data_IF_902873108748
#
_entry.id   IF_902873108748
#
_cell.length_a   1.000
_cell.length_b   1.000
_cell.length_c   1.000
_cell.angle_alpha   90.00
_cell.angle_beta   90.00
_cell.angle_gamma   90.00
#
_symmetry.space_group_name_H-M   'P 1'
#
loop_
_entity.id
_entity.type
_entity.pdbx_description
1 polymer ?
#
# COMPACT_ATOMS: atom_id res chain seq x y z
N UNK A 1 -25.64 -6.74 6.85
CA UNK A 1 -24.98 -6.67 8.19
C UNK A 1 -24.44 -7.97 9.21
N UNK A 2 -25.52 -8.73 9.33
CA UNK A 2 -25.67 -9.86 10.58
C UNK A 2 -24.17 -10.98 10.03
N UNK A 3 -24.11 -11.67 8.90
CA UNK A 3 -23.23 -12.29 8.45
C UNK A 3 -21.59 -12.05 8.97
N UNK A 4 -21.29 -10.68 8.83
CA UNK A 4 -19.95 -10.31 9.76
C UNK A 4 -20.19 -9.78 11.40
N UNK A 5 -21.26 -10.02 11.85
CA UNK A 5 -20.92 -10.19 13.12
C UNK A 5 -21.20 -11.49 13.67
N UNK A 6 -22.09 -12.39 12.86
CA UNK A 6 -21.53 -13.71 13.48
C UNK A 6 -19.91 -14.02 13.40
N UNK A 7 -19.66 -14.13 12.43
CA UNK A 7 -18.34 -14.12 11.83
C UNK A 7 -16.88 -13.86 13.24
N UNK A 8 -17.23 -12.76 13.42
CA UNK A 8 -16.71 -11.93 14.33
C UNK A 8 -16.89 -12.68 15.89
N UNK A 9 -17.83 -13.06 16.26
CA UNK A 9 -18.66 -13.55 17.38
C UNK A 9 -18.44 -14.73 17.90
N UNK A 10 -17.99 -15.63 16.44
CA UNK A 10 -17.33 -16.92 16.58
C UNK A 10 -15.66 -17.41 16.78
N UNK A 11 -15.48 -15.98 16.01
CA UNK A 11 -13.96 -15.76 16.31
C UNK A 11 -13.16 -15.38 17.69
N UNK A 12 -14.41 -14.53 18.69
CA UNK A 12 -14.28 -14.49 19.89
C UNK A 12 -14.24 -15.64 20.61
N UNK A 13 -15.27 -16.25 20.66
CA UNK A 13 -15.28 -17.73 21.38
C UNK A 13 -14.39 -18.89 20.87
N UNK A 14 -13.56 -19.10 19.44
CA UNK A 14 -12.76 -19.59 19.67
C UNK A 14 -11.27 -19.52 20.26
N UNK A 15 -11.14 -17.93 20.27
CA UNK A 15 -10.22 -17.63 21.35
C UNK A 15 -10.39 -17.85 22.47
N UNK A 16 -11.23 -17.70 23.20
CA UNK A 16 -11.87 -17.47 24.77
C UNK A 16 -11.55 -18.99 24.86
N UNK A 17 -11.79 -20.25 24.01
CA UNK A 17 -11.85 -21.35 24.10
C UNK A 17 -10.27 -21.80 24.59
N UNK A 18 -9.68 -21.35 23.62
CA UNK A 18 -8.12 -21.74 23.10
C UNK A 18 -7.54 -21.18 24.96
N UNK A 19 -8.08 -19.67 25.39
CA UNK A 19 -7.62 -19.75 26.72
C UNK A 19 -7.62 -20.30 27.45
N UNK A 20 -8.97 -20.39 27.65
CA UNK A 20 -9.74 -21.28 28.48
C UNK A 20 -9.02 -22.88 29.05
N UNK A 21 -8.25 -23.38 27.77
CA UNK A 21 -7.41 -24.91 27.94
C UNK A 21 -5.96 -24.27 28.52
N UNK A 22 -5.59 -23.45 28.11
CA UNK A 22 -4.42 -23.00 28.46
C UNK A 22 -4.60 -22.84 30.00
N UNK A 23 -5.55 -21.87 30.14
CA UNK A 23 -5.80 -21.78 31.82
C UNK A 23 -5.33 -23.36 32.33
N UNK A 24 -6.54 -24.14 31.97
CA UNK A 24 -6.69 -25.57 32.88
C UNK A 24 -5.75 -26.71 33.15
N UNK A 25 -4.81 -26.09 31.54
CA UNK A 25 -4.07 -27.14 31.44
C UNK A 25 -2.23 -26.51 32.13
N UNK A 26 -2.37 -25.08 32.43
CA UNK A 26 -0.98 -24.73 33.35
C UNK A 26 -1.63 -25.03 34.90
N UNK A 27 -2.65 -25.18 35.07
CA UNK A 27 -3.29 -25.72 36.99
C UNK A 27 -3.06 -27.20 37.25
N UNK A 28 -3.58 -27.75 35.81
CA UNK A 28 -3.14 -29.17 36.07
C UNK A 28 -1.33 -29.36 36.48
N UNK A 29 -0.93 -28.48 35.26
CA UNK A 29 0.41 -28.42 35.39
C UNK A 29 1.12 -28.11 37.20
N UNK A 30 0.81 -27.22 37.25
CA UNK A 30 0.65 -26.99 38.99
C UNK A 30 0.45 -28.17 39.70
N UNK A 31 -0.73 -28.88 39.77
CA UNK A 31 -1.29 -29.84 40.25
C UNK A 31 0.40 -31.32 40.67
N UNK A 32 0.55 -31.23 39.18
CA UNK A 32 1.19 -32.37 38.97
C UNK A 32 2.84 -32.14 39.66
N UNK A 33 3.08 -30.90 39.64
CA UNK A 33 4.22 -30.50 40.61
C UNK A 33 4.25 -30.50 41.49
N UNK A 34 3.68 -30.07 42.23
CA UNK A 34 2.83 -30.27 43.85
C UNK A 34 3.16 -31.56 44.23
N UNK A 35 2.13 -32.78 43.25
CA UNK A 35 2.30 -34.22 43.67
C UNK A 35 4.01 -34.78 43.33
N UNK A 36 4.49 -34.48 42.26
CA UNK A 36 5.40 -34.82 42.33
C UNK A 36 7.09 -34.69 42.95
N UNK A 37 6.73 -33.24 43.52
CA UNK A 37 7.92 -32.45 44.57
C UNK A 37 8.21 -33.34 46.02
N UNK A 38 6.78 -33.76 46.78
CA UNK A 38 7.62 -34.65 48.30
C UNK A 38 8.29 -35.71 47.51
N UNK A 39 7.85 -36.54 46.42
CA UNK A 39 8.42 -37.74 45.74
C UNK A 39 10.37 -37.13 45.52
N UNK A 40 10.10 -36.76 44.81
CA UNK A 40 11.35 -36.13 44.01
C UNK A 40 12.37 -35.91 45.50
N UNK A 41 12.00 -35.20 46.55
CA UNK A 41 12.24 -34.97 47.53
C UNK A 41 12.88 -35.93 48.42
N UNK A 42 11.84 -37.63 48.63
CA UNK A 42 12.19 -38.48 48.90
C UNK A 42 13.00 -39.18 48.54
N UNK A 43 13.21 -38.82 46.51
CA UNK A 43 14.25 -39.67 45.90
C UNK A 43 16.09 -38.76 46.43
N UNK A 44 15.77 -37.52 46.44
CA UNK A 44 17.18 -37.15 46.69
C UNK A 44 17.94 -38.03 47.59
N UNK A 45 16.71 -37.86 48.26
CA UNK A 45 17.37 -37.95 49.94
C UNK A 45 17.38 -39.82 50.45
N UNK A 46 17.09 -40.97 49.01
CA UNK A 46 17.21 -41.97 49.53
C UNK A 46 16.46 -42.61 50.62
N UNK A 47 15.30 -41.93 50.51
CA UNK A 47 13.96 -42.58 51.46
C UNK A 47 12.95 -42.83 50.35
N UNK A 48 13.25 -43.23 49.15
CA UNK A 48 12.10 -43.90 48.05
C UNK A 48 11.48 -45.38 48.34
N UNK A 49 10.50 -45.55 48.91
CA UNK A 49 10.30 -46.62 48.53
C UNK A 49 8.94 -47.01 47.81
N UNK A 50 9.14 -47.47 46.27
CA UNK A 50 8.36 -47.68 45.87
C UNK A 50 7.23 -48.97 46.57
N UNK A 51 6.20 -48.34 46.91
CA UNK A 51 4.41 -49.16 47.45
C UNK A 51 3.84 -48.89 45.59
N UNK A 52 3.09 -50.19 45.66
CA UNK A 52 2.00 -50.12 44.45
C UNK A 52 1.02 -49.48 44.33
N UNK A 53 0.43 -49.09 45.79
CA UNK A 53 -0.59 -47.75 45.53
C UNK A 53 -0.25 -46.15 45.19
N UNK A 54 1.30 -45.98 44.90
CA UNK A 54 1.63 -44.73 45.06
C UNK A 54 1.96 -44.23 43.15
N UNK A 55 1.67 -45.53 42.64
CA UNK A 55 1.47 -45.27 41.13
C UNK A 55 0.73 -44.99 40.05
N UNK A 56 0.24 -43.88 40.13
CA UNK A 56 -0.60 -43.22 39.21
C UNK A 56 -0.24 -42.71 37.99
N UNK A 57 0.29 -43.99 36.96
CA UNK A 57 0.14 -43.56 35.64
C UNK A 57 1.09 -42.43 35.05
N UNK A 58 2.24 -41.92 36.26
CA UNK A 58 3.22 -40.91 36.06
C UNK A 58 3.80 -40.91 34.50
N UNK A 59 4.38 -42.32 33.73
CA UNK A 59 3.63 -42.09 32.39
C UNK A 59 3.12 -40.74 31.73
N UNK A 60 1.90 -41.30 31.42
CA UNK A 60 0.50 -40.56 31.03
C UNK A 60 0.38 -39.20 31.62
N UNK A 61 0.82 -38.67 32.92
CA UNK A 61 0.85 -37.08 33.65
C UNK A 61 2.34 -36.70 32.84
N UNK A 62 3.18 -37.07 32.86
CA UNK A 62 4.52 -36.61 31.91
C UNK A 62 4.15 -36.62 30.24
N UNK A 63 3.65 -37.69 30.43
CA UNK A 63 3.18 -37.64 28.21
C UNK A 63 2.51 -36.46 28.06
N UNK A 64 1.24 -36.18 28.73
CA UNK A 64 0.47 -34.74 28.91
C UNK A 64 0.88 -33.63 29.15
N UNK A 65 2.17 -33.71 29.49
CA UNK A 65 2.91 -32.29 30.08
C UNK A 65 3.37 -31.95 28.57
N UNK A 66 4.60 -33.13 28.26
CA UNK A 66 4.71 -32.97 27.04
C UNK A 66 4.34 -32.72 25.60
N UNK A 67 3.26 -33.28 25.43
CA UNK A 67 2.09 -33.48 24.28
C UNK A 67 1.54 -31.82 24.25
N UNK A 68 1.36 -31.39 26.06
CA UNK A 68 0.80 -29.85 26.14
C UNK A 68 1.72 -28.91 25.41
N UNK A 69 2.71 -28.93 26.22
CA UNK A 69 3.79 -27.92 25.55
C UNK A 69 4.14 -28.29 24.00
N UNK A 70 4.23 -29.37 23.59
CA UNK A 70 4.55 -28.90 22.24
C UNK A 70 3.36 -28.72 21.21
N UNK A 71 2.06 -29.03 21.77
CA UNK A 71 1.01 -28.34 21.36
C UNK A 71 0.91 -26.57 20.92
N UNK A 72 1.56 -25.93 22.38
CA UNK A 72 1.49 -24.68 22.81
C UNK A 72 2.96 -24.40 21.82
N UNK A 73 3.99 -24.74 21.97
CA UNK A 73 4.70 -24.54 21.12
C UNK A 73 4.68 -24.42 19.60
N UNK A 74 3.99 -25.32 18.93
CA UNK A 74 3.80 -25.73 17.54
C UNK A 74 2.89 -24.33 17.25
N UNK A 75 2.06 -24.27 17.67
CA UNK A 75 0.56 -22.92 18.09
C UNK A 75 1.57 -21.63 17.86
N UNK A 76 2.66 -21.13 18.61
CA UNK A 76 3.35 -20.02 18.67
C UNK A 76 4.00 -20.04 17.54
N UNK A 77 4.80 -21.10 17.11
CA UNK A 77 5.68 -21.12 15.32
C UNK A 77 4.69 -20.79 14.76
N UNK A 78 3.47 -21.55 14.57
CA UNK A 78 2.37 -21.40 13.00
C UNK A 78 1.40 -19.53 13.63
N UNK A 79 1.66 -19.01 14.83
CA UNK A 79 1.00 -17.83 14.63
C UNK A 79 2.16 -16.86 14.28
N UNK A 80 3.30 -16.87 14.27
CA UNK A 80 4.22 -16.23 14.29
C UNK A 80 5.02 -16.51 12.53
N UNK A 81 4.26 -17.53 11.96
CA UNK A 81 4.56 -18.19 10.64
C UNK A 81 3.62 -17.17 9.83
N UNK A 82 2.31 -17.34 10.18
CA UNK A 82 1.26 -16.82 9.73
C UNK A 82 1.66 -15.10 9.95
N UNK A 83 2.21 -14.44 11.02
CA UNK A 83 2.53 -12.94 10.58
C UNK A 83 3.57 -12.17 10.15
N UNK A 84 4.71 -13.00 9.82
CA UNK A 84 5.56 -13.49 9.06
C UNK A 84 5.10 -13.14 7.35
N UNK A 85 4.11 -13.70 7.22
CA UNK A 85 3.96 -14.30 5.48
C UNK A 85 2.55 -13.17 5.36
N UNK A 86 2.02 -12.49 6.45
CA UNK A 86 1.16 -11.29 6.48
C UNK A 86 1.93 -10.11 6.17
N UNK A 87 3.02 -10.31 6.84
CA UNK A 87 3.96 -9.11 6.53
C UNK A 87 4.66 -8.87 5.57
N UNK A 88 5.17 -9.96 4.90
CA UNK A 88 5.86 -10.37 3.54
C UNK A 88 4.70 -10.36 2.34
N UNK A 89 3.56 -10.29 2.54
CA UNK A 89 2.66 -10.26 1.40
C UNK A 89 2.58 -8.58 1.17
N UNK A 90 2.39 -7.75 2.31
CA UNK A 90 1.99 -6.31 2.49
C UNK A 90 4.00 -6.26 1.98
N UNK A 91 4.60 -6.40 2.25
CA UNK A 91 6.10 -5.63 1.74
C UNK A 91 5.82 -6.19 0.43
N UNK A 92 5.61 -7.41 -0.39
CA UNK A 92 5.53 -7.58 -1.60
C UNK A 92 4.85 -7.18 -2.74
N UNK A 93 4.03 -6.79 -2.12
CA UNK A 93 2.45 -5.60 -2.76
C UNK A 93 3.08 -4.39 -2.69
N UNK A 94 3.90 -4.14 -1.92
CA UNK A 94 4.23 -2.23 -1.42
C UNK A 94 5.51 -2.20 -3.08
N UNK A 95 6.07 -3.37 -2.60
CA UNK A 95 6.93 -2.97 -4.08
C UNK A 95 7.32 -3.04 -5.32
N UNK A 96 6.24 -3.92 -5.64
CA UNK A 96 5.58 -4.56 -6.80
C UNK A 96 4.49 -3.47 -7.48
N UNK A 97 3.70 -3.19 -6.41
CA UNK A 97 2.50 -2.29 -7.29
C UNK A 97 2.54 -1.32 -6.38
N UNK A 98 2.88 -0.60 -5.69
CA UNK A 98 2.81 0.46 -4.90
C UNK A 98 4.03 1.90 -5.31
N UNK A 99 5.38 0.70 -5.71
CA UNK A 99 6.56 1.66 -5.61
C UNK A 99 6.63 1.77 -7.58
N UNK A 100 5.88 1.34 -8.49
CA UNK A 100 5.49 1.35 -9.62
C UNK A 100 4.71 2.27 -9.73
N UNK A 101 3.67 2.03 -9.87
CA UNK A 101 2.29 3.15 -9.63
C UNK A 101 2.61 4.56 -9.53
N UNK A 102 3.78 4.59 -7.81
CA UNK A 102 4.36 5.65 -7.82
C UNK A 102 5.32 6.44 -8.86
N UNK A 103 6.26 5.82 -9.66
CA UNK A 103 6.59 6.17 -10.35
C UNK A 103 6.37 6.68 -11.98
N UNK A 104 4.95 5.79 -12.63
CA UNK A 104 4.29 5.90 -13.54
C UNK A 104 3.36 7.26 -13.38
N UNK A 105 2.72 7.28 -12.07
CA UNK A 105 1.88 8.39 -11.71
C UNK A 105 2.90 9.65 -12.01
N UNK A 106 3.66 10.15 -11.12
CA UNK A 106 4.77 11.34 -11.23
C UNK A 106 5.39 11.54 -12.75
N UNK A 107 5.78 10.36 -13.51
CA UNK A 107 6.51 10.33 -15.12
C UNK A 107 5.32 10.87 -15.75
N UNK A 108 3.88 10.66 -15.58
CA UNK A 108 2.94 11.18 -16.36
C UNK A 108 2.76 12.88 -16.09
N UNK A 109 2.60 12.75 -14.70
CA UNK A 109 2.20 14.15 -14.57
C UNK A 109 3.57 15.08 -14.82
N UNK A 110 4.45 14.76 -14.43
CA UNK A 110 5.23 16.02 -15.06
C UNK A 110 5.79 15.85 -16.68
N UNK A 111 5.13 14.72 -17.37
CA UNK A 111 5.32 14.98 -18.73
C UNK A 111 4.28 15.74 -19.16
N UNK A 112 3.21 15.88 -18.61
CA UNK A 112 2.09 16.84 -18.91
C UNK A 112 2.47 18.02 -18.51
N UNK A 113 3.43 18.33 -17.55
CA UNK A 113 3.06 19.63 -17.22
C UNK A 113 4.93 20.27 -17.83
N UNK A 114 5.47 19.68 -18.23
CA UNK A 114 6.23 19.75 -19.66
C UNK A 114 5.86 20.18 -20.83
N UNK A 115 5.21 19.20 -21.28
CA UNK A 115 3.94 19.68 -22.51
C UNK A 115 3.35 20.80 -22.70
N UNK A 116 2.96 21.57 -21.18
CA UNK A 116 2.07 22.43 -21.06
C UNK A 116 3.20 23.53 -21.51
N UNK A 117 3.96 23.68 -20.47
CA UNK A 117 4.88 24.64 -20.70
C UNK A 117 5.83 25.23 -21.89
N UNK A 118 5.97 23.89 -23.13
CA UNK A 118 6.71 24.28 -24.10
C UNK A 118 5.36 24.64 -25.23
N UNK A 119 4.31 24.23 -25.06
CA UNK A 119 3.00 25.14 -25.62
C UNK A 119 2.59 26.01 -25.15
N UNK A 120 2.50 26.59 -23.99
CA UNK A 120 2.66 28.15 -23.06
C UNK A 120 3.73 28.45 -24.19
N UNK A 121 4.90 28.47 -23.77
CA UNK A 121 6.20 29.12 -24.42
C UNK A 121 5.90 29.91 -26.13
N UNK A 122 5.71 28.47 -26.98
CA UNK A 122 5.20 28.69 -28.10
C UNK A 122 3.81 29.27 -28.63
N UNK A 123 3.31 29.68 -27.91
CA UNK A 123 1.88 31.21 -27.38
C UNK A 123 1.96 32.12 -26.76
N UNK A 124 3.54 32.71 -26.53
CA UNK A 124 3.74 33.32 -25.40
C UNK A 124 3.18 34.40 -26.12
N UNK A 125 3.68 35.10 -27.54
CA UNK A 125 2.63 36.41 -28.19
C UNK A 125 1.20 36.71 -27.72
N UNK A 126 0.42 35.24 -27.27
CA UNK A 126 -0.94 35.97 -27.11
C UNK A 126 -1.36 35.60 -26.35
N UNK A 127 -0.79 35.12 -24.62
CA UNK A 127 -1.09 34.81 -23.47
C UNK A 127 -1.04 36.55 -23.31
N UNK A 128 -1.70 36.95 -22.39
CA UNK A 128 -1.75 38.49 -21.41
C UNK A 128 -1.40 38.04 -20.37
N UNK A 129 0.31 38.61 -19.52
CA UNK A 129 1.10 38.82 -18.30
C UNK A 129 0.96 39.91 -17.75
N UNK A 130 -0.16 41.08 -18.23
CA UNK A 130 -0.33 41.92 -17.70
C UNK A 130 -1.22 42.32 -16.32
N UNK A 131 -1.82 41.11 -16.28
CA UNK A 131 -2.73 40.34 -14.99
C UNK A 131 -2.23 40.08 -14.11
N UNK A 132 -0.80 39.19 -14.39
CA UNK A 132 -0.21 39.08 -13.14
C UNK A 132 0.73 39.78 -12.36
N UNK A 133 -0.17 40.71 -11.65
CA UNK A 133 0.30 41.82 -11.04
C UNK A 133 -0.08 41.66 -9.35
N UNK A 134 0.38 40.15 -9.18
CA UNK A 134 0.57 39.77 -7.60
C UNK A 134 1.90 38.92 -7.50
N UNK A 135 2.65 39.80 -6.59
CA UNK A 135 4.22 40.30 -6.52
C UNK A 135 4.37 38.62 -5.97
N UNK A 136 3.94 37.23 -5.89
CA UNK A 136 4.51 35.96 -5.44
C UNK A 136 4.38 34.52 -6.78
N UNK A 137 3.15 34.96 -7.43
CA UNK A 137 3.01 34.25 -8.09
C UNK A 137 4.01 33.87 -9.27
N UNK A 138 4.31 34.72 -10.12
CA UNK A 138 5.31 34.78 -11.04
C UNK A 138 6.06 34.31 -11.46
N UNK A 139 7.15 34.70 -10.43
CA UNK A 139 8.08 34.51 -9.73
C UNK A 139 8.29 32.57 -9.72
N UNK A 140 7.48 32.07 -8.79
CA UNK A 140 6.97 30.99 -8.36
C UNK A 140 6.66 30.06 -9.69
N UNK A 141 5.93 30.54 -10.39
CA UNK A 141 5.86 29.53 -11.55
C UNK A 141 6.84 29.09 -12.37
N UNK A 142 7.46 30.31 -12.87
CA UNK A 142 8.75 30.50 -13.66
C UNK A 142 10.24 29.76 -12.75
N UNK A 143 9.78 29.96 -11.76
CA UNK A 143 10.51 29.03 -11.03
C UNK A 143 10.48 27.68 -11.20
N UNK A 144 8.66 26.95 -10.91
CA UNK A 144 8.20 25.72 -11.15
C UNK A 144 8.51 24.89 -12.21
N UNK A 145 8.38 26.01 -13.46
CA UNK A 145 8.29 25.93 -15.10
C UNK A 145 10.01 25.76 -15.68
N UNK A 146 10.81 26.72 -14.74
CA UNK A 146 11.98 26.89 -15.46
C UNK A 146 13.24 26.25 -14.35
N UNK A 147 12.93 25.81 -13.30
CA UNK A 147 14.13 25.67 -12.46
C UNK A 147 14.06 24.28 -11.13
N UNK A 148 12.75 23.17 -11.73
CA UNK A 148 12.43 22.52 -11.44
C UNK A 148 12.44 21.00 -12.80
N UNK A 149 12.63 21.25 -13.96
CA UNK A 149 12.19 20.09 -15.07
C UNK A 149 12.89 19.71 -15.67
N UNK A 150 14.31 19.11 -14.76
CA UNK A 150 15.24 18.10 -15.82
C UNK A 150 14.35 17.34 -16.54
N UNK A 151 14.76 16.88 -17.45
CA UNK A 151 14.56 15.90 -18.57
C UNK A 151 13.29 14.39 -17.99
N UNK A 152 12.13 14.58 -18.36
CA UNK A 152 11.47 13.46 -17.81
C UNK A 152 12.18 12.40 -18.05
N UNK A 153 12.85 11.59 -17.03
CA UNK A 153 13.32 10.11 -17.18
C UNK A 153 12.14 9.89 -17.07
N UNK A 154 12.12 8.78 -19.05
CA UNK A 154 11.16 7.80 -19.40
C UNK A 154 11.42 6.13 -19.08
N UNK A 155 12.50 6.35 -18.47
CA UNK A 155 13.42 5.16 -18.79
C UNK A 155 12.53 3.98 -17.35
N UNK A 156 12.51 2.86 -17.83
CA UNK A 156 11.25 1.76 -17.02
C UNK A 156 10.27 2.25 -17.06
N UNK A 157 9.13 3.23 -17.17
CA UNK A 157 8.13 3.54 -17.60
C UNK A 157 7.02 2.42 -18.16
N UNK A 158 7.26 2.09 -19.07
CA UNK A 158 6.29 0.73 -19.85
C UNK A 158 6.72 -0.47 -18.57
N UNK A 159 8.01 -0.60 -18.53
CA UNK A 159 7.72 -1.80 -17.34
C UNK A 159 7.48 -1.73 -15.78
N UNK A 160 7.13 -0.57 -15.49
CA UNK A 160 6.34 -0.03 -14.00
C UNK A 160 4.74 0.24 -14.82
N UNK A 161 4.73 0.38 -15.80
CA UNK A 161 3.31 0.17 -16.61
C UNK A 161 2.73 -1.00 -15.85
N UNK A 162 3.24 -2.18 -17.06
CA UNK A 162 3.48 -3.71 -16.75
C UNK A 162 2.68 -4.21 -15.56
N UNK A 163 3.29 -3.89 -14.85
CA UNK A 163 3.44 -4.36 -13.20
C UNK A 163 2.08 -3.50 -12.72
N UNK A 164 0.95 -2.49 -13.02
CA UNK A 164 0.16 -2.11 -12.54
C UNK A 164 -1.28 -2.55 -13.13
N UNK A 165 -0.91 -2.90 -14.35
CA UNK A 165 -1.76 -3.01 -15.03
C UNK A 165 -3.28 -4.07 -14.52
N UNK A 166 -2.41 -5.09 -14.17
CA UNK A 166 -3.13 -6.37 -13.51
C UNK A 166 -4.30 -5.57 -12.33
N UNK A 167 -3.84 -4.25 -11.30
CA UNK A 167 -4.39 -3.90 -10.39
C UNK A 167 -5.47 -2.52 -10.94
N UNK A 168 -5.58 -2.44 -11.79
CA UNK A 168 -6.61 -1.63 -12.75
C UNK A 168 -7.33 -1.83 -13.24
N UNK A 169 -8.85 -1.92 -12.33
CA UNK A 169 -9.92 -2.55 -12.75
C UNK A 169 -10.83 -2.28 -13.81
N UNK A 170 -10.64 -0.74 -14.33
CA UNK A 170 -10.81 -0.23 -15.66
C UNK A 170 -10.41 -0.22 -16.88
N UNK A 171 -11.18 -0.78 -17.94
CA UNK A 171 -10.02 -1.21 -18.61
C UNK A 171 -9.86 0.49 -19.91
N UNK A 172 -10.60 1.42 -19.65
CA UNK A 172 -10.66 2.60 -20.32
C UNK A 172 -9.51 2.96 -20.04
N UNK A 173 -9.47 3.44 -18.45
CA UNK A 173 -7.79 3.58 -18.22
C UNK A 173 -7.36 2.95 -18.05
N UNK A 174 -6.85 1.51 -17.93
CA UNK A 174 -5.85 0.91 -18.66
C UNK A 174 -5.00 1.20 -20.70
N UNK A 175 -6.50 1.35 -21.38
CA UNK A 175 -6.10 1.88 -22.89
C UNK A 175 -5.28 3.37 -22.93
N UNK A 176 -6.50 3.86 -22.00
CA UNK A 176 -5.55 5.32 -21.61
C UNK A 176 -4.22 5.52 -21.03
N UNK A 177 -3.87 4.90 -20.12
CA UNK A 177 -2.45 4.40 -19.69
C UNK A 177 -1.73 3.91 -20.57
N UNK A 178 -2.19 3.03 -21.51
CA UNK A 178 -0.71 2.37 -22.77
C UNK A 178 -1.00 3.36 -23.60
N UNK A 179 -1.95 4.46 -24.12
CA UNK A 179 -1.45 5.22 -25.00
C UNK A 179 -0.68 6.31 -24.53
N UNK A 180 -0.90 7.01 -23.24
CA UNK A 180 0.11 7.66 -22.84
C UNK A 180 1.50 7.67 -22.82
N UNK A 181 1.35 5.98 -23.00
CA UNK A 181 3.30 5.07 -22.87
C UNK A 181 3.51 5.72 -24.09
N UNK A 182 2.88 5.37 -25.09
CA UNK A 182 3.25 5.36 -26.48
C UNK A 182 3.47 7.24 -26.94
N UNK A 183 2.46 7.87 -26.54
CA UNK A 183 2.83 9.31 -26.47
C UNK A 183 3.86 9.64 -25.98
N UNK A 184 4.12 9.40 -24.88
CA UNK A 184 5.56 9.53 -24.46
C UNK A 184 6.91 9.37 -24.48
N UNK A 185 6.95 7.79 -24.91
CA UNK A 185 7.82 7.45 -25.81
C UNK A 185 8.08 8.20 -27.05
N UNK A 186 7.08 8.44 -28.01
CA UNK A 186 7.00 9.51 -29.30
C UNK A 186 7.67 10.80 -29.10
N UNK A 187 7.67 10.92 -27.76
CA UNK A 187 7.71 12.61 -27.24
C UNK A 187 6.17 13.52 -27.82
N UNK A 188 5.45 13.17 -28.22
CA UNK A 188 4.19 13.31 -28.49
C UNK A 188 3.14 14.25 -27.66
N UNK A 189 2.97 15.45 -28.00
CA UNK A 189 2.48 16.43 -26.66
C UNK A 189 0.83 15.61 -25.81
N UNK A 190 0.94 15.11 -24.71
CA UNK A 190 -0.39 14.46 -24.29
C UNK A 190 -1.07 15.45 -24.30
N UNK A 191 -1.69 16.81 -24.66
CA UNK A 191 -2.60 17.73 -24.74
C UNK A 191 -4.47 17.01 -25.12
N UNK A 192 -3.95 15.89 -25.41
CA UNK A 192 -5.32 15.07 -25.38
C UNK A 192 -5.94 14.77 -23.69
N UNK A 193 -4.91 15.02 -22.99
CA UNK A 193 -5.78 14.92 -21.61
C UNK A 193 -6.57 16.06 -21.03
N UNK A 194 -6.02 17.49 -21.47
CA UNK A 194 -6.76 18.65 -21.06
C UNK A 194 -8.28 18.38 -21.01
N UNK A 195 -9.05 19.04 -21.02
CA UNK A 195 -10.24 19.48 -21.07
C UNK A 195 -10.36 19.92 -22.20
N UNK A 196 -11.54 19.57 -23.20
CA UNK A 196 -11.51 19.68 -24.81
C UNK A 196 -12.32 21.21 -25.09
N UNK A 197 -11.24 22.33 -25.92
CA UNK A 197 -11.48 23.29 -25.81
C UNK A 197 -10.37 24.57 -25.18
N UNK A 198 -9.17 23.84 -24.81
CA UNK A 198 -8.42 24.52 -24.38
C UNK A 198 -7.19 24.78 -24.93
N UNK A 199 -7.08 23.92 -25.80
CA UNK A 199 -5.84 23.98 -26.59
C UNK A 199 -6.05 22.90 -28.17
N UNK A 200 -6.37 23.69 -29.31
CA UNK A 200 -7.20 23.04 -30.62
C UNK A 200 -5.85 23.56 -31.16
N UNK A 201 -5.28 22.19 -31.98
CA UNK A 201 -4.28 21.86 -32.73
C UNK A 201 -2.78 23.01 -32.29
N UNK A 202 -2.51 22.57 -31.15
CA UNK A 202 -1.17 23.15 -30.21
C UNK A 202 -1.72 24.92 -30.18
N UNK A 203 -2.99 25.39 -30.41
CA UNK A 203 -3.09 26.48 -30.20
C UNK A 203 -3.21 27.26 -28.93
N UNK A 204 -3.42 28.02 -27.98
CA UNK A 204 -4.06 27.82 -26.90
C UNK A 204 -5.08 29.20 -27.12
N UNK A 205 -6.52 28.50 -26.55
CA UNK A 205 -7.47 29.39 -26.95
C UNK A 205 -8.23 30.42 -25.84
N UNK A 206 -7.41 30.06 -24.51
CA UNK A 206 -7.54 31.08 -23.17
C UNK A 206 -6.26 31.60 -23.68
N UNK A 207 -6.58 32.87 -23.12
CA UNK A 207 -4.88 34.35 -23.14
C UNK A 207 -5.15 34.74 -22.16
N UNK A 208 -5.48 34.29 -20.92
CA UNK A 208 -5.57 34.97 -19.30
C UNK A 208 -3.78 33.62 -19.03
N UNK A 209 -2.54 34.40 -18.81
CA UNK A 209 -2.01 33.79 -18.22
C UNK A 209 -2.34 33.59 -16.75
N UNK A 210 -2.56 34.10 -15.73
CA UNK A 210 -3.24 33.34 -14.82
C UNK A 210 -4.34 32.10 -14.66
N UNK A 211 -4.80 32.10 -15.61
CA UNK A 211 -5.32 30.90 -15.65
C UNK A 211 -4.83 29.89 -15.85
N UNK A 212 -3.59 30.02 -17.01
CA UNK A 212 -2.97 28.86 -17.18
C UNK A 212 -1.71 28.52 -15.83
N UNK A 213 -1.45 29.70 -15.42
CA UNK A 213 -0.82 29.07 -13.88
C UNK A 213 -1.83 28.39 -13.10
N UNK A 214 -2.91 28.79 -13.07
CA UNK A 214 -3.37 27.76 -12.13
C UNK A 214 -3.68 26.77 -12.95
N UNK A 215 -3.85 25.81 -13.92
CA UNK A 215 -3.84 24.89 -14.43
C UNK A 215 -2.83 24.20 -13.92
N UNK A 216 -1.41 24.91 -14.04
CA UNK A 216 0.06 24.43 -13.72
C UNK A 216 0.05 23.88 -12.41
N UNK A 217 -0.30 25.00 -11.12
CA UNK A 217 -0.37 24.57 -9.80
C UNK A 217 -1.40 23.78 -9.85
N UNK A 218 -2.22 23.53 -10.03
CA UNK A 218 -3.60 22.49 -9.97
C UNK A 218 -3.33 21.15 -9.91
N UNK A 219 -2.19 21.07 -11.16
CA UNK A 219 -1.78 19.43 -11.71
C UNK A 219 -0.73 19.26 -10.75
N UNK A 220 0.09 20.26 -10.04
CA UNK A 220 1.61 19.95 -9.10
C UNK A 220 0.80 19.60 -7.97
N UNK A 221 -0.16 19.82 -7.56
CA UNK A 221 -1.00 19.81 -6.38
C UNK A 221 -2.32 18.51 -5.86
N UNK A 222 -1.91 17.98 -7.46
CA UNK A 222 -2.99 16.50 -7.66
C UNK A 222 -4.50 16.74 -7.92
N UNK A 223 -4.72 18.22 -8.07
CA UNK A 223 -6.09 18.68 -8.19
C UNK A 223 -6.09 18.93 -10.27
N UNK A 224 -6.93 17.69 -10.49
CA UNK A 224 -7.05 17.37 -11.88
C UNK A 224 -8.54 17.59 -12.95
N UNK A 225 -8.89 18.59 -12.04
CA UNK A 225 -10.26 19.72 -12.65
C UNK A 225 -10.16 19.87 -14.22
N UNK A 226 -8.97 20.16 -14.64
CA UNK A 226 -8.58 20.93 -15.87
C UNK A 226 -8.18 19.50 -16.52
N UNK A 227 -8.57 18.04 -16.40
CA UNK A 227 -8.31 16.87 -17.27
C UNK A 227 -9.68 16.74 -18.13
N UNK A 228 -9.22 16.22 -19.16
CA UNK A 228 -10.66 15.29 -19.20
C UNK A 228 -11.07 14.18 -18.12
N UNK A 229 -12.04 13.87 -18.35
CA UNK A 229 -13.29 13.20 -17.02
C UNK A 229 -12.59 11.65 -17.54
N UNK A 230 -12.10 11.10 -18.61
CA UNK A 230 -11.30 10.03 -18.48
C UNK A 230 -10.37 9.88 -18.03
N UNK A 231 -8.82 11.01 -18.39
CA UNK A 231 -7.76 11.06 -17.96
C UNK A 231 -7.85 11.41 -16.37
N UNK A 232 -9.07 12.26 -16.11
CA UNK A 232 -8.76 12.73 -14.43
C UNK A 232 -8.95 11.21 -13.88
N UNK A 233 -10.37 10.15 -14.18
CA UNK A 233 -10.17 8.62 -13.65
C UNK A 233 -8.86 7.89 -13.80
N UNK A 234 -8.61 8.12 -14.67
CA UNK A 234 -6.88 7.09 -14.84
C UNK A 234 -6.24 7.63 -13.92
N UNK A 235 -5.92 9.08 -13.72
CA UNK A 235 -4.79 9.64 -12.91
C UNK A 235 -5.26 9.57 -11.38
N UNK A 236 -6.73 9.41 -10.93
CA UNK A 236 -6.87 9.16 -9.57
C UNK A 236 -6.95 7.39 -9.53
N UNK A 237 -7.01 6.83 -10.12
CA UNK A 237 -6.91 5.27 -10.01
C UNK A 237 -5.13 4.81 -9.94
N UNK A 238 -4.70 5.65 -10.60
CA UNK A 238 -2.85 5.29 -10.59
C UNK A 238 -2.54 5.85 -9.26
N UNK A 239 -2.99 7.09 -8.81
CA UNK A 239 -2.65 7.88 -7.38
C UNK A 239 -3.63 6.98 -6.28
N UNK A 240 -4.54 5.80 -6.76
CA UNK A 240 -4.85 5.33 -5.53
C UNK A 240 -4.15 4.17 -5.31
N UNK A 241 -3.36 3.34 -6.71
CA UNK A 241 -2.61 2.70 -6.33
C UNK A 241 -1.07 3.18 -5.75
N UNK A 242 -1.11 4.06 -5.89
CA UNK A 242 0.41 4.70 -5.20
C UNK A 242 0.00 4.71 -3.89
N UNK A 243 -1.12 4.78 -3.11
CA UNK A 243 -1.29 4.86 -1.89
C UNK A 243 -0.86 3.58 -1.20
N UNK A 244 0.25 3.29 -0.05
CA UNK A 244 0.46 2.04 0.57
C UNK A 244 -1.07 1.31 1.24
N UNK A 245 -1.26 0.36 1.04
CA UNK A 245 -1.98 -0.82 1.79
C UNK A 245 -1.96 -0.80 3.31
N UNK A 246 -2.38 -0.40 3.78
CA UNK A 246 -2.19 -0.70 5.87
C UNK A 246 -2.37 -1.77 6.58
#
# INVERSE_FOLDING_TARGET
MDKIKEKGSLKNLTVLILIGIILLSVIYLIIAFINLLPIGIQFLKGEYSVTTDIMPNYSTVFESIFTLVSILTSLLVSFLLYKLTKQQVKTEYNKEIVGPANLVYFKIKHHLIHCLVEILNNNSDRINTEEVTQTRTQNEIEFIIYSNFHQINTHNLEDNIYKILGEIEDEESVRKLLLINEEILRSNSTIRMLRPGLIVNNVVRETSGEFWANIIVSLYNNNFEYLNDNYKKMMNNILELSKRRK
#
